data_IF_725707051597
#
_entry.id   IF_725707051597
#
_cell.length_a   1.000
_cell.length_b   1.000
_cell.length_c   1.000
_cell.angle_alpha   90.00
_cell.angle_beta   90.00
_cell.angle_gamma   90.00
#
_symmetry.space_group_name_H-M   'P 1'
#
loop_
_entity.id
_entity.type
_entity.pdbx_description
1 polymer ?
#
# COMPACT_ATOMS: atom_id res chain seq x y z
N UNK A 1 -16.42 26.17 10.69
CA UNK A 1 -15.15 26.82 10.50
C UNK A 1 -14.20 25.04 10.82
N UNK A 2 -13.32 24.75 9.80
CA UNK A 2 -12.90 23.89 9.89
C UNK A 2 -11.68 24.29 10.37
N UNK A 3 -10.75 24.26 11.86
CA UNK A 3 -9.96 24.26 11.91
C UNK A 3 -8.68 23.47 10.98
N UNK A 4 -7.58 24.54 10.42
CA UNK A 4 -6.79 24.46 9.40
C UNK A 4 -6.07 22.93 10.24
N UNK A 5 -5.89 21.88 10.28
CA UNK A 5 -5.63 20.75 10.25
C UNK A 5 -4.08 21.03 10.70
N UNK A 6 -3.17 21.69 11.15
CA UNK A 6 -1.40 21.93 11.24
C UNK A 6 -1.11 20.54 11.39
N UNK A 7 -0.01 19.93 10.58
CA UNK A 7 1.03 19.04 10.09
C UNK A 7 0.81 18.38 11.78
N UNK A 8 0.02 17.04 12.32
CA UNK A 8 -0.63 16.78 13.31
C UNK A 8 1.05 15.71 13.59
N UNK A 9 2.11 16.27 14.24
CA UNK A 9 3.62 15.27 15.00
C UNK A 9 4.11 15.20 13.34
N UNK A 10 5.40 14.74 13.73
CA UNK A 10 6.53 13.78 12.82
C UNK A 10 5.85 12.86 12.95
N UNK A 11 5.14 11.67 13.74
CA UNK A 11 4.40 10.65 13.80
C UNK A 11 3.44 10.14 12.99
N UNK A 12 2.43 11.26 12.69
CA UNK A 12 1.37 11.73 11.89
C UNK A 12 1.81 11.54 10.14
N UNK A 13 2.61 12.26 10.34
CA UNK A 13 3.56 12.70 8.85
C UNK A 13 4.10 10.93 8.01
N UNK A 14 4.42 10.18 9.28
CA UNK A 14 5.18 8.91 9.04
C UNK A 14 3.45 8.01 8.50
N UNK A 15 2.02 8.15 9.26
CA UNK A 15 1.37 8.15 8.59
C UNK A 15 1.01 6.70 10.11
N UNK A 16 1.85 6.67 11.40
CA UNK A 16 1.42 6.49 12.95
C UNK A 16 0.93 7.10 13.45
N UNK A 17 -0.27 7.07 14.16
CA UNK A 17 -1.30 7.74 15.18
C UNK A 17 -0.10 8.37 16.43
N UNK A 18 -1.02 8.89 16.86
CA UNK A 18 -0.11 9.79 17.86
C UNK A 18 0.42 8.77 19.27
N UNK A 19 1.10 9.06 19.93
CA UNK A 19 1.71 7.82 20.82
C UNK A 19 0.30 7.57 22.50
N UNK A 20 0.16 6.22 22.68
CA UNK A 20 -1.26 5.92 23.20
C UNK A 20 -2.30 5.46 22.32
N UNK A 21 -1.92 5.96 21.11
CA UNK A 21 -3.23 5.44 20.43
C UNK A 21 -3.05 4.10 19.64
N UNK A 22 -4.15 3.39 19.07
CA UNK A 22 -4.22 2.28 18.38
C UNK A 22 -3.61 2.51 17.32
N UNK A 23 -2.53 1.47 16.63
CA UNK A 23 -1.89 1.60 15.56
C UNK A 23 -3.25 1.72 13.89
N UNK A 24 -4.32 0.62 14.09
CA UNK A 24 -4.89 -0.19 13.62
C UNK A 24 -6.60 0.00 14.27
N UNK A 25 -7.33 1.11 14.71
CA UNK A 25 -8.70 0.76 15.02
C UNK A 25 -9.43 -0.18 14.65
N UNK A 26 -9.61 0.48 13.69
CA UNK A 26 -10.31 -0.38 12.65
C UNK A 26 -10.02 -1.62 11.79
N UNK A 27 -9.00 -1.97 12.06
CA UNK A 27 -8.35 -3.41 11.50
C UNK A 27 -8.50 -3.12 10.05
N UNK A 28 -8.26 -2.31 9.48
CA UNK A 28 -7.77 -2.42 7.73
C UNK A 28 -7.41 -2.46 7.29
N UNK A 29 -6.02 -3.37 7.89
CA UNK A 29 -4.87 -3.93 7.26
C UNK A 29 -5.27 -5.47 6.77
N UNK A 30 -6.16 -6.08 7.49
CA UNK A 30 -6.73 -7.70 7.88
C UNK A 30 -7.88 -7.57 7.52
N UNK A 31 -8.67 -6.81 7.08
CA UNK A 31 -9.57 -6.66 6.67
C UNK A 31 -10.52 -6.49 5.23
N UNK A 32 -11.41 -7.23 4.61
CA UNK A 32 -12.28 -7.05 3.33
C UNK A 32 -13.41 -6.28 3.11
N UNK A 33 -13.96 -5.78 2.38
CA UNK A 33 -14.65 -5.36 1.66
C UNK A 33 -16.10 -6.40 1.36
N UNK A 34 -15.18 -7.22 0.61
CA UNK A 34 -15.35 -8.55 -0.56
C UNK A 34 -15.35 -10.25 0.42
N UNK A 35 -14.23 -10.22 1.12
CA UNK A 35 -14.03 -11.44 1.45
C UNK A 35 -14.00 -11.15 2.98
N UNK A 36 -14.46 -12.48 4.22
CA UNK A 36 -14.05 -12.46 5.16
C UNK A 36 -12.99 -12.81 6.01
N UNK A 37 -12.38 -11.92 6.88
CA UNK A 37 -10.60 -12.10 7.16
C UNK A 37 -10.02 -13.97 6.73
N UNK A 38 -10.63 -14.69 6.79
CA UNK A 38 -9.85 -15.88 6.62
C UNK A 38 -9.99 -16.58 5.10
N UNK A 39 -10.82 -15.88 4.30
CA UNK A 39 -10.15 -15.91 2.93
C UNK A 39 -9.95 -15.27 2.61
N UNK A 40 -9.87 -14.06 3.28
CA UNK A 40 -8.63 -12.67 2.42
C UNK A 40 -7.42 -13.43 2.77
N UNK A 41 -6.86 -13.99 4.20
CA UNK A 41 -5.83 -14.72 4.47
C UNK A 41 -5.32 -15.86 3.44
N UNK A 42 -6.32 -16.55 3.10
CA UNK A 42 -5.72 -17.65 2.05
C UNK A 42 -5.82 -17.37 1.08
N UNK A 43 -6.29 -16.08 0.56
CA UNK A 43 -5.61 -15.98 -0.67
C UNK A 43 -4.41 -14.91 -1.07
N UNK A 44 -4.30 -14.28 0.12
CA UNK A 44 -2.66 -13.24 0.34
C UNK A 44 -1.87 -14.60 0.70
N UNK A 45 -2.12 -15.34 1.25
CA UNK A 45 -0.71 -16.55 1.60
C UNK A 45 -0.38 -17.37 0.22
N UNK A 46 -1.52 -17.77 -0.47
CA UNK A 46 -1.57 -18.78 -1.71
C UNK A 46 -0.97 -17.67 -2.78
N UNK A 47 -1.30 -16.19 -2.83
CA UNK A 47 0.00 -15.21 -3.61
C UNK A 47 1.49 -15.45 -3.39
N UNK A 48 1.46 -15.00 -2.07
CA UNK A 48 2.46 -15.08 -1.41
C UNK A 48 3.49 -16.15 -1.60
N UNK A 49 2.81 -17.60 -1.45
CA UNK A 49 3.64 -18.74 -1.74
C UNK A 49 3.61 -19.09 -3.34
N UNK A 50 3.03 -18.82 -3.75
CA UNK A 50 3.42 -18.39 -5.82
C UNK A 50 4.27 -17.60 -5.88
N UNK A 51 4.44 -16.11 -5.26
CA UNK A 51 5.47 -15.46 -5.23
C UNK A 51 6.75 -15.55 -5.41
N UNK A 52 6.82 -16.40 -3.80
CA UNK A 52 8.28 -17.03 -3.22
C UNK A 52 8.69 -18.02 -3.94
N UNK A 53 7.47 -19.02 -4.08
CA UNK A 53 8.59 -19.98 -4.76
C UNK A 53 8.59 -19.39 -6.72
N UNK A 54 7.89 -18.59 -6.80
CA UNK A 54 8.24 -17.76 -8.33
C UNK A 54 9.93 -17.36 -8.41
N UNK A 55 10.22 -16.52 -7.42
CA UNK A 55 11.63 -15.82 -7.41
C UNK A 55 12.39 -16.59 -7.20
N UNK A 56 12.20 -17.81 -6.09
CA UNK A 56 13.37 -19.05 -6.03
C UNK A 56 13.81 -19.37 -6.66
N UNK A 57 12.64 -19.98 -7.80
CA UNK A 57 12.94 -20.37 -9.17
C UNK A 57 13.66 -19.70 -10.40
N UNK A 58 13.11 -18.49 -10.36
CA UNK A 58 14.01 -17.37 -10.58
C UNK A 58 15.52 -17.39 -10.62
N UNK A 59 15.92 -16.90 -9.40
CA UNK A 59 17.33 -17.39 -8.98
C UNK A 59 17.92 -18.83 -9.34
N UNK A 60 17.00 -19.26 -9.10
CA UNK A 60 17.82 -21.87 -9.07
C UNK A 60 17.90 -21.24 -10.63
N UNK A 61 17.74 -20.24 -12.13
CA UNK A 61 17.65 -20.29 -13.72
C UNK A 61 19.05 -19.26 -13.74
N UNK A 62 18.96 -17.94 -12.83
CA UNK A 62 19.30 -16.67 -13.63
C UNK A 62 20.64 -16.58 -12.85
N UNK A 63 20.53 -17.44 -11.77
CA UNK A 63 22.27 -16.68 -11.00
C UNK A 63 22.25 -15.32 -9.50
N UNK A 64 22.54 -15.19 -8.70
CA UNK A 64 22.38 -14.19 -7.31
C UNK A 64 22.34 -12.96 -7.87
N UNK A 65 22.96 -12.43 -9.35
CA UNK A 65 23.35 -11.54 -9.73
C UNK A 65 21.59 -10.87 -9.98
N UNK A 66 20.80 -11.18 -9.86
CA UNK A 66 19.64 -11.39 -10.08
C UNK A 66 19.11 -9.51 -8.86
N UNK A 67 19.88 -9.97 -7.53
CA UNK A 67 19.62 -9.12 -6.41
C UNK A 67 19.64 -7.97 -7.29
N UNK A 68 20.79 -7.54 -8.30
CA UNK A 68 20.95 -5.87 -8.51
C UNK A 68 19.36 -5.33 -9.37
N UNK A 69 18.90 -6.13 -9.57
CA UNK A 69 17.82 -6.18 -10.83
C UNK A 69 16.60 -5.44 -9.80
N UNK A 70 16.02 -3.92 -9.92
CA UNK A 70 15.07 -3.25 -9.22
C UNK A 70 13.66 -3.86 -9.48
N UNK A 71 13.92 -4.90 -10.61
CA UNK A 71 12.49 -5.58 -10.29
C UNK A 71 12.35 -7.03 -9.98
N UNK A 72 13.64 -7.42 -9.86
CA UNK A 72 13.72 -8.32 -8.51
C UNK A 72 13.29 -7.77 -7.04
N UNK A 73 14.05 -6.73 -6.73
CA UNK A 73 13.75 -6.21 -5.34
C UNK A 73 12.35 -6.04 -5.56
N UNK A 74 11.54 -5.11 -6.63
CA UNK A 74 10.62 -4.75 -6.54
C UNK A 74 9.69 -6.45 -5.84
N UNK A 75 9.96 -7.18 -7.02
CA UNK A 75 9.36 -8.79 -6.18
C UNK A 75 9.54 -9.11 -4.92
N UNK A 76 10.73 -8.99 -4.41
CA UNK A 76 10.81 -9.19 -2.81
C UNK A 76 10.00 -8.71 -2.03
N UNK A 77 9.82 -7.21 -2.50
CA UNK A 77 8.46 -6.46 -1.90
C UNK A 77 6.55 -6.76 -2.00
N UNK A 78 6.49 -7.42 -2.99
CA UNK A 78 5.66 -8.27 -3.35
C UNK A 78 5.15 -9.75 -2.29
N UNK A 79 6.57 -10.33 -2.11
CA UNK A 79 6.57 -11.62 -1.68
C UNK A 79 6.77 -11.28 -0.11
N UNK A 80 7.11 -10.06 0.50
CA UNK A 80 6.79 -9.77 1.68
C UNK A 80 5.75 -8.80 1.72
N UNK A 81 5.11 -8.19 1.52
CA UNK A 81 3.45 -7.67 1.46
C UNK A 81 2.76 -8.89 1.94
N UNK A 82 2.83 -10.20 0.57
CA UNK A 82 1.63 -11.27 0.68
C UNK A 82 2.46 -12.08 2.05
N UNK A 83 3.23 -12.57 2.33
CA UNK A 83 3.57 -13.15 3.49
C UNK A 83 2.98 -12.28 5.14
N UNK A 84 3.68 -11.09 5.10
CA UNK A 84 3.41 -10.48 6.18
C UNK A 84 1.55 -10.06 6.48
N UNK A 85 1.25 -9.63 5.24
CA UNK A 85 -0.03 -9.22 5.33
C UNK A 85 -0.92 -10.68 5.74
N UNK A 86 -0.32 -12.03 4.75
CA UNK A 86 -1.51 -12.85 5.12
C UNK A 86 -1.29 -13.63 6.39
N UNK A 87 0.04 -13.43 6.97
CA UNK A 87 -0.08 -13.74 8.82
C UNK A 87 -0.71 -13.18 9.40
N UNK A 88 -0.69 -11.60 9.26
CA UNK A 88 -1.43 -10.74 10.04
C UNK A 88 -3.14 -11.04 9.90
N UNK A 89 -3.51 -11.23 8.91
CA UNK A 89 -4.80 -11.46 8.74
C UNK A 89 -5.66 -12.75 8.68
N UNK A 90 -4.24 -14.10 8.96
CA UNK A 90 -4.91 -14.96 9.88
C UNK A 90 -4.85 -15.15 11.18
N UNK A 91 -3.84 -14.64 11.53
CA UNK A 91 -3.85 -14.28 13.39
C UNK A 91 -5.26 -13.90 13.67
N UNK A 92 -5.47 -12.44 12.77
CA UNK A 92 -6.62 -11.37 13.17
C UNK A 92 -8.02 -12.68 12.91
N UNK A 93 -7.97 -13.42 11.97
CA UNK A 93 -8.73 -14.24 11.47
C UNK A 93 -9.38 -15.65 12.58
N UNK A 94 -8.32 -15.93 13.25
CA UNK A 94 -8.23 -16.79 14.45
C UNK A 94 -8.92 -16.33 15.69
N UNK A 95 -8.48 -14.58 15.97
CA UNK A 95 -8.65 -13.85 17.02
C UNK A 95 -10.21 -13.55 17.33
N UNK A 96 -10.70 -12.89 16.04
CA UNK A 96 -11.65 -12.62 15.94
C UNK A 96 -12.95 -14.30 16.04
N UNK A 97 -12.85 -15.14 15.40
CA UNK A 97 -13.45 -16.59 16.13
C UNK A 97 -13.59 -16.69 17.25
N UNK A 98 -12.83 -16.52 17.65
CA UNK A 98 -12.41 -17.00 19.49
C UNK A 98 -13.26 -15.85 20.19
N UNK A 99 -13.12 -14.42 19.95
CA UNK A 99 -14.01 -13.49 20.56
C UNK A 99 -15.63 -13.74 19.90
N UNK A 100 -16.07 -14.16 18.97
CA UNK A 100 -17.18 -14.73 18.36
C UNK A 100 -18.03 -16.05 19.25
N UNK A 101 -16.77 -16.52 19.26
CA UNK A 101 -17.05 -17.91 20.20
C UNK A 101 -17.48 -17.44 22.09
N UNK A 102 -16.71 -16.34 22.83
CA UNK A 102 -16.64 -15.73 23.36
C UNK A 102 -18.12 -15.06 23.89
N UNK A 103 -18.41 -14.36 22.63
CA UNK A 103 -19.41 -13.16 22.48
C UNK A 103 -20.64 -14.43 22.73
N UNK A 104 -20.86 -15.43 22.03
CA UNK A 104 -21.58 -16.24 21.87
C UNK A 104 -21.95 -17.44 23.55
N UNK A 105 -21.10 -17.14 24.25
CA UNK A 105 -21.02 -18.42 25.34
C UNK A 105 -21.99 -17.75 26.73
N UNK A 106 -22.63 -18.36 27.39
CA UNK A 106 -23.43 -18.00 28.63
C UNK A 106 -22.38 -17.27 29.73
N UNK A 107 -21.43 -17.43 29.70
CA UNK A 107 -20.39 -16.08 30.09
C UNK A 107 -20.76 -14.85 29.24
N UNK A 108 -21.80 -13.98 29.93
CA UNK A 108 -21.75 -12.68 29.44
C UNK A 108 -20.44 -12.17 28.94
N UNK A 109 -20.06 -11.31 28.15
CA UNK A 109 -18.73 -11.03 27.30
C UNK A 109 -18.70 -9.92 28.22
N UNK A 110 -18.19 -10.00 29.54
CA UNK A 110 -17.09 -8.66 30.43
C UNK A 110 -16.18 -8.37 29.87
N UNK A 111 -15.94 -7.23 28.91
CA UNK A 111 -14.62 -7.02 29.00
C UNK A 111 -13.74 -7.60 27.89
N UNK A 112 -14.33 -8.68 27.13
CA UNK A 112 -13.58 -9.34 26.43
C UNK A 112 -13.03 -8.46 25.24
N UNK A 113 -11.31 -8.09 25.32
CA UNK A 113 -10.79 -7.22 24.35
C UNK A 113 -11.04 -7.47 22.96
N UNK A 114 -11.27 -6.44 22.02
CA UNK A 114 -11.81 -6.89 20.40
C UNK A 114 -10.61 -7.28 19.88
N UNK A 115 -10.95 -8.09 19.06
CA UNK A 115 -10.18 -8.58 18.60
C UNK A 115 -9.02 -7.57 17.35
N UNK A 116 -7.30 -7.84 17.67
CA UNK A 116 -6.85 -6.97 16.53
C UNK A 116 -5.57 -7.80 16.26
N UNK A 117 -5.03 -7.16 14.70
CA UNK A 117 -3.89 -7.85 14.14
C UNK A 117 -2.66 -8.13 14.99
N UNK A 118 -1.65 -9.23 14.82
CA UNK A 118 -0.34 -8.98 16.02
C UNK A 118 0.08 -7.52 15.45
N UNK A 119 0.41 -6.89 14.02
CA UNK A 119 0.87 -5.34 13.84
C UNK A 119 0.31 -4.57 14.70
N UNK A 120 -0.74 -4.37 14.70
CA UNK A 120 -1.93 -3.64 16.02
C UNK A 120 -1.20 -3.98 17.38
N UNK A 121 -1.08 -5.05 18.08
CA UNK A 121 -1.22 -5.35 19.46
C UNK A 121 0.47 -5.81 19.87
N UNK A 122 1.36 -5.84 18.78
CA UNK A 122 2.88 -6.62 19.31
C UNK A 122 3.83 -5.74 18.85
N UNK A 123 3.49 -5.45 17.34
CA UNK A 123 4.92 -4.93 16.93
C UNK A 123 5.19 -3.38 17.41
N UNK A 124 6.41 -3.27 17.39
CA UNK A 124 6.81 -1.44 17.91
C UNK A 124 6.49 -0.71 17.30
N UNK A 125 6.48 0.72 16.82
CA UNK A 125 6.31 1.59 16.45
C UNK A 125 7.14 1.67 14.90
N UNK A 126 8.65 1.33 14.58
CA UNK A 126 9.28 1.12 13.36
C UNK A 126 8.84 -0.04 12.68
N UNK A 127 8.29 -0.75 13.23
CA UNK A 127 7.67 -2.13 12.45
C UNK A 127 6.37 -1.82 11.70
N UNK A 128 5.33 -1.11 12.53
CA UNK A 128 4.31 -0.63 11.96
C UNK A 128 4.40 0.43 11.17
N UNK A 129 5.56 1.37 11.22
CA UNK A 129 5.56 2.15 10.09
C UNK A 129 6.15 1.09 8.57
N UNK A 130 7.00 0.60 9.36
CA UNK A 130 7.65 -0.70 8.09
C UNK A 130 6.62 -1.21 7.10
N UNK A 131 5.67 -1.72 7.64
CA UNK A 131 4.33 -2.47 7.27
C UNK A 131 3.96 -1.55 6.32
N UNK A 132 3.14 -0.36 7.01
CA UNK A 132 2.46 0.85 5.96
C UNK A 132 3.50 1.43 5.11
N UNK A 133 4.79 1.77 5.11
CA UNK A 133 6.10 2.07 3.97
C UNK A 133 5.53 0.98 2.94
N UNK A 134 5.70 -0.56 3.31
CA UNK A 134 5.79 -1.59 2.60
C UNK A 134 4.71 -1.88 1.63
N UNK A 135 3.60 -1.61 2.36
CA UNK A 135 2.38 -0.96 1.51
C UNK A 135 2.27 -0.32 0.30
N UNK A 136 3.32 1.12 0.99
CA UNK A 136 3.12 2.29 -0.34
C UNK A 136 3.90 1.60 -1.48
N UNK A 137 5.08 0.49 -0.99
CA UNK A 137 6.24 0.53 -2.13
C UNK A 137 5.20 -0.82 -3.14
N UNK A 138 4.19 -1.14 -2.52
CA UNK A 138 3.97 -2.31 -3.64
C UNK A 138 2.45 -2.04 -3.72
N UNK A 139 2.13 -0.63 -3.90
CA UNK A 139 0.91 -0.27 -4.31
C UNK A 139 2.08 0.87 -5.73
N UNK A 140 3.38 1.51 -5.48
CA UNK A 140 4.05 2.29 -6.42
C UNK A 140 4.78 1.76 -7.29
N UNK A 141 5.37 0.65 -6.74
CA UNK A 141 6.75 0.00 -7.59
C UNK A 141 6.18 -0.77 -8.59
N UNK A 142 5.24 -2.37 -8.59
CA UNK A 142 4.88 -3.27 -9.17
C UNK A 142 5.02 -2.33 -10.66
N UNK A 143 3.44 -1.03 -10.30
CA UNK A 143 3.00 -0.19 -12.11
C UNK A 143 4.46 0.05 -12.43
N UNK A 144 5.61 0.78 -11.94
CA UNK A 144 6.64 1.22 -12.70
C UNK A 144 7.67 0.19 -12.93
N UNK A 145 7.61 -1.01 -12.40
CA UNK A 145 7.90 -2.00 -13.06
C UNK A 145 6.90 -2.45 -14.38
N UNK A 146 5.76 -2.78 -14.27
CA UNK A 146 5.10 -2.93 -15.32
C UNK A 146 5.28 -2.08 -16.54
N UNK A 147 5.27 -0.89 -16.42
CA UNK A 147 5.41 0.41 -17.73
C UNK A 147 6.70 0.46 -18.16
N UNK A 148 7.48 -0.11 -17.21
CA UNK A 148 9.12 0.39 -17.85
C UNK A 148 9.65 -0.63 -18.23
N UNK A 149 9.30 -2.30 -17.51
CA UNK A 149 9.79 -3.44 -18.67
C UNK A 149 9.16 -3.04 -20.13
N UNK A 150 7.77 -3.17 -19.79
CA UNK A 150 7.01 -3.55 -21.28
C UNK A 150 7.33 -2.75 -22.26
N UNK A 151 7.55 -1.35 -21.93
CA UNK A 151 7.67 -0.25 -22.73
C UNK A 151 9.27 -0.20 -23.15
N UNK A 152 10.23 -0.37 -22.51
CA UNK A 152 12.20 -0.39 -22.47
C UNK A 152 12.68 -2.31 -22.92
N UNK A 153 11.95 -2.64 -22.29
CA UNK A 153 13.24 -3.86 -21.50
C UNK A 153 12.39 -5.22 -22.24
N UNK A 154 11.57 -5.94 -22.87
CA UNK A 154 10.85 -6.48 -22.99
C UNK A 154 10.83 -7.45 -24.01
N UNK A 155 12.21 -7.14 -24.71
CA UNK A 155 12.39 -7.40 -26.05
C UNK A 155 12.75 -8.75 -26.47
N UNK A 156 13.26 -10.11 -25.61
CA UNK A 156 13.00 -11.41 -25.63
C UNK A 156 12.21 -11.90 -24.84
N UNK A 157 11.25 -11.41 -24.21
CA UNK A 157 10.32 -11.33 -22.76
C UNK A 157 10.15 -13.11 -23.46
N UNK A 158 9.25 -13.21 -24.74
CA UNK A 158 8.72 -14.46 -25.53
C UNK A 158 9.68 -15.36 -25.97
N UNK A 159 10.91 -15.56 -25.67
CA UNK A 159 11.58 -16.49 -26.33
C UNK A 159 11.62 -18.00 -26.11
N UNK A 160 11.53 -18.13 -25.12
CA UNK A 160 10.90 -19.68 -24.98
C UNK A 160 9.90 -19.56 -23.61
N UNK A 161 9.13 -20.63 -23.20
CA UNK A 161 8.45 -20.91 -22.39
C UNK A 161 8.82 -20.51 -20.96
N UNK A 162 10.05 -20.76 -21.04
CA UNK A 162 10.59 -20.07 -19.52
C UNK A 162 11.02 -18.85 -19.56
N UNK A 163 11.55 -18.04 -20.45
CA UNK A 163 11.79 -17.03 -20.30
C UNK A 163 10.30 -16.20 -20.21
N UNK A 164 8.82 -16.59 -20.93
CA UNK A 164 7.93 -15.87 -21.09
C UNK A 164 7.11 -16.12 -19.47
N UNK A 165 7.32 -17.21 -18.63
CA UNK A 165 6.55 -17.37 -17.05
C UNK A 165 7.50 -16.85 -16.66
N UNK A 166 8.88 -16.67 -16.77
CA UNK A 166 10.10 -15.61 -16.08
C UNK A 166 9.07 -14.15 -15.77
N UNK A 167 9.10 -13.80 -17.00
CA UNK A 167 8.67 -12.19 -17.65
C UNK A 167 7.28 -11.90 -16.78
N UNK A 168 6.69 -12.86 -17.46
CA UNK A 168 4.99 -12.64 -17.27
C UNK A 168 4.74 -12.32 -15.54
N UNK A 169 5.34 -13.10 -14.75
CA UNK A 169 5.44 -13.50 -13.55
C UNK A 169 6.00 -12.01 -12.87
N UNK A 170 7.15 -11.67 -13.12
CA UNK A 170 8.29 -10.60 -12.29
C UNK A 170 7.57 -9.08 -13.31
N UNK A 171 7.16 -9.57 -14.23
CA UNK A 171 6.94 -7.63 -14.92
C UNK A 171 5.34 -7.34 -15.17
N UNK A 172 4.41 -8.68 -15.05
CA UNK A 172 3.29 -8.10 -14.90
C UNK A 172 1.98 -8.86 -13.96
N UNK A 173 2.59 -10.03 -13.54
CA UNK A 173 1.72 -10.69 -12.54
C UNK A 173 2.28 -10.25 -10.99
N UNK A 174 3.23 -9.59 -11.12
CA UNK A 174 3.67 -8.78 -10.25
C UNK A 174 2.68 -7.70 -9.77
N UNK A 175 2.13 -6.83 -10.48
CA UNK A 175 1.15 -5.39 -10.09
C UNK A 175 -0.25 -6.07 -10.30
N UNK A 176 -0.51 -7.36 -11.28
CA UNK A 176 -2.27 -7.90 -11.09
C UNK A 176 -2.24 -8.52 -9.60
N UNK A 177 -1.33 -9.01 -8.82
CA UNK A 177 -1.22 -9.66 -7.76
C UNK A 177 -1.82 -8.52 -6.33
N UNK A 178 -0.69 -7.18 -6.15
CA UNK A 178 -1.04 -6.44 -5.55
C UNK A 178 -2.22 -5.42 -5.59
N UNK A 179 -2.65 -5.85 -6.86
CA UNK A 179 -3.41 -4.70 -7.95
C UNK A 179 -5.14 -5.15 -7.09
N UNK A 180 -4.78 -6.62 -7.47
CA UNK A 180 -6.08 -7.24 -6.63
C UNK A 180 -6.28 -6.89 -5.05
N UNK A 181 -5.03 -7.07 -4.59
CA UNK A 181 -4.70 -7.29 -2.82
C UNK A 181 -5.75 -5.53 -2.61
N UNK A 182 -4.70 -4.73 -3.00
CA UNK A 182 -4.91 -2.89 -2.20
C UNK A 182 -6.25 -2.45 -2.92
N UNK A 183 -6.40 -2.82 -4.21
CA UNK A 183 -7.71 -1.84 -4.91
C UNK A 183 -8.70 -2.88 -5.04
N UNK A 184 -8.81 -4.27 -4.69
CA UNK A 184 -10.16 -4.69 -5.01
C UNK A 184 -10.89 -5.41 -3.39
N UNK A 185 -9.08 -6.37 -3.00
CA UNK A 185 -9.80 -7.87 -2.04
C UNK A 185 -9.60 -6.41 -0.61
N UNK A 186 -8.53 -6.15 -0.33
CA UNK A 186 -7.82 -5.44 1.48
C UNK A 186 -8.90 -4.08 1.22
N UNK A 187 -8.59 -3.56 2.46
CA UNK A 187 -8.83 -2.21 2.67
C UNK A 187 -7.92 -1.68 2.99
N UNK A 188 -6.64 -1.67 3.30
CA UNK A 188 -5.29 -0.58 3.87
C UNK A 188 -5.32 0.86 3.16
N UNK A 189 -5.48 1.60 4.66
CA UNK A 189 -6.06 2.99 4.31
C UNK A 189 -4.53 3.33 3.53
N UNK A 190 -5.41 5.08 3.00
CA UNK A 190 -4.91 5.41 1.81
C UNK A 190 -3.12 5.71 2.48
N UNK A 191 -2.18 5.78 1.28
CA UNK A 191 -1.29 5.96 1.89
C UNK A 191 -0.40 7.51 2.13
N UNK A 192 -0.13 7.38 3.21
CA UNK A 192 1.11 8.62 3.99
C UNK A 192 1.33 9.51 2.73
N UNK A 193 0.97 10.80 2.56
CA UNK A 193 1.69 11.90 1.60
C UNK A 193 3.70 11.88 1.95
N UNK A 194 3.77 11.15 2.65
CA UNK A 194 5.71 11.20 3.04
C UNK A 194 6.10 10.33 2.54
N UNK A 195 5.20 9.00 2.28
CA UNK A 195 5.69 7.63 1.92
C UNK A 195 5.74 8.02 0.46
N UNK A 196 5.39 9.12 -0.72
CA UNK A 196 5.94 9.13 -1.84
C UNK A 196 7.29 9.49 -1.44
N UNK A 197 7.81 10.61 -0.48
CA UNK A 197 9.11 11.09 -0.59
C UNK A 197 10.01 9.89 -0.12
N UNK A 198 9.99 8.96 0.68
CA UNK A 198 10.53 7.37 0.88
C UNK A 198 10.64 6.63 -0.70
N UNK A 199 9.35 6.34 -0.91
CA UNK A 199 9.63 5.41 -2.66
C UNK A 199 10.63 5.93 -3.03
N UNK A 200 10.63 7.29 -3.48
CA UNK A 200 11.33 8.01 -4.41
C UNK A 200 13.02 7.89 -3.68
N UNK A 201 13.45 8.21 -2.48
CA UNK A 201 14.90 7.88 -2.02
C UNK A 201 14.83 5.87 -1.93
N UNK A 202 14.42 5.57 -2.18
CA UNK A 202 14.37 3.75 -2.28
C UNK A 202 14.95 3.65 -3.19
N UNK A 203 14.00 4.59 -4.22
CA UNK A 203 14.54 4.32 -5.58
C UNK A 203 16.03 4.81 -5.91
N UNK A 204 16.00 5.60 -5.28
CA UNK A 204 17.35 6.85 -5.17
C UNK A 204 18.86 5.49 -4.57
N UNK A 205 18.33 5.27 -3.68
CA UNK A 205 18.93 4.25 -3.16
C UNK A 205 19.57 3.09 -3.82
N UNK A 206 18.44 2.54 -4.65
CA UNK A 206 18.58 1.35 -5.45
C UNK A 206 20.02 1.91 -6.52
N UNK A 207 19.62 3.06 -7.17
CA UNK A 207 20.67 3.60 -8.31
C UNK A 207 22.21 3.14 -7.48
N UNK A 208 22.69 3.14 -5.94
CA UNK A 208 23.82 2.69 -5.60
C UNK A 208 24.02 1.20 -5.91
N UNK A 209 22.93 0.49 -5.58
CA UNK A 209 22.91 -0.87 -5.31
C UNK A 209 23.58 -0.97 -6.85
N UNK A 210 22.89 -0.67 -8.18
CA UNK A 210 23.11 -0.66 -9.67
C UNK A 210 24.21 -0.59 -9.94
N UNK A 211 25.45 0.44 -9.52
CA UNK A 211 26.57 0.92 -9.35
C UNK A 211 27.45 0.40 -8.44
N UNK A 212 27.16 -0.08 -7.76
CA UNK A 212 27.59 -1.41 -7.01
C UNK A 212 28.15 -2.72 -7.67
N UNK A 213 27.13 -3.01 -8.33
CA UNK A 213 27.09 -4.14 -8.94
C UNK A 213 28.01 -3.90 -10.62
N UNK A 214 27.57 -2.61 -11.24
CA UNK A 214 28.70 -2.12 -11.97
C UNK A 214 30.55 -2.30 -11.62
N UNK A 215 30.85 -1.75 -10.57
CA UNK A 215 32.18 -1.91 -9.83
C UNK A 215 32.34 -3.15 -9.47
N UNK A 216 31.84 -4.32 -9.37
CA UNK A 216 32.21 -5.77 -9.40
C UNK A 216 32.15 -6.44 -10.60
N UNK A 217 31.32 -6.54 -11.18
CA UNK A 217 31.02 -7.13 -12.60
C UNK A 217 31.31 -6.66 -14.00
N UNK A 218 31.31 -5.45 -13.94
CA UNK A 218 32.01 -4.62 -15.03
C UNK A 218 30.67 -4.18 -15.87
N UNK A 219 29.65 -4.55 -15.37
CA UNK A 219 28.05 -4.44 -16.73
C UNK A 219 27.22 -3.82 -15.66
N UNK A 220 26.34 -2.84 -16.51
CA UNK A 220 25.45 -2.18 -15.99
C UNK A 220 23.88 -3.28 -16.10
N UNK A 221 23.64 -3.39 -15.23
CA UNK A 221 22.05 -4.18 -15.23
C UNK A 221 21.14 -3.83 -16.33
N UNK A 222 21.02 -2.04 -16.51
CA UNK A 222 20.11 -2.43 -16.99
C UNK A 222 21.17 -1.35 -18.15
N UNK A 223 21.30 -0.85 -19.77
CA UNK A 223 21.51 -0.47 -20.48
C UNK A 223 21.22 1.09 -20.93
N UNK A 224 19.86 1.22 -20.03
CA UNK A 224 19.88 3.29 -19.88
C UNK A 224 20.75 3.39 -18.21
N UNK A 225 21.56 2.62 -17.79
CA UNK A 225 22.28 3.24 -16.61
C UNK A 225 23.97 3.39 -17.33
N UNK A 226 23.97 3.28 -18.67
CA UNK A 226 25.59 3.01 -18.77
C UNK A 226 25.56 4.57 -19.89
N UNK A 227 25.79 5.36 -19.10
CA UNK A 227 26.57 6.58 -19.84
C UNK A 227 26.86 6.37 -21.28
N UNK A 228 27.37 5.29 -21.45
CA UNK A 228 27.96 5.16 -23.08
C UNK A 228 26.56 4.86 -23.92
N UNK A 229 25.89 4.10 -23.84
CA UNK A 229 24.68 3.94 -24.02
C UNK A 229 23.31 5.00 -24.54
N UNK A 230 23.25 5.86 -23.89
CA UNK A 230 22.44 6.97 -23.33
C UNK A 230 22.92 8.42 -23.85
N UNK A 231 24.24 8.16 -24.31
CA UNK A 231 24.74 9.24 -24.71
C UNK A 231 25.82 10.47 -24.24
N UNK A 232 26.27 9.89 -22.83
CA UNK A 232 26.67 10.66 -21.43
C UNK A 232 26.13 10.81 -20.33
N UNK A 233 26.51 11.95 -19.76
CA UNK A 233 26.23 11.77 -18.06
C UNK A 233 24.67 12.63 -17.98
N UNK A 234 24.63 14.10 -18.62
CA UNK A 234 23.70 14.69 -19.10
C UNK A 234 22.24 13.56 -19.18
N UNK A 235 22.17 12.79 -20.60
CA UNK A 235 21.17 12.22 -20.20
C UNK A 235 20.59 11.27 -19.47
N UNK A 236 21.98 10.11 -18.88
CA UNK A 236 21.31 9.34 -17.84
C UNK A 236 21.15 10.41 -16.29
N UNK A 237 21.18 11.47 -16.00
CA UNK A 237 20.73 12.12 -14.84
C UNK A 237 19.45 12.61 -15.42
N UNK A 238 18.60 12.32 -16.90
CA UNK A 238 17.27 12.56 -17.62
C UNK A 238 16.29 11.75 -17.59
N UNK A 239 17.05 10.15 -17.36
CA UNK A 239 16.46 8.69 -16.86
C UNK A 239 15.69 8.50 -15.90
N UNK A 240 17.37 9.16 -14.97
CA UNK A 240 17.32 9.29 -13.39
C UNK A 240 15.95 9.89 -13.13
N UNK A 241 16.22 11.20 -13.12
CA UNK A 241 14.84 12.10 -13.17
C UNK A 241 13.81 11.63 -13.48
N UNK A 242 13.51 11.00 -14.85
CA UNK A 242 12.31 10.55 -15.44
C UNK A 242 11.44 9.55 -14.84
N UNK A 243 12.15 8.26 -13.90
CA UNK A 243 12.02 7.51 -13.83
C UNK A 243 11.56 7.71 -11.94
N UNK A 244 12.10 9.07 -11.46
CA UNK A 244 11.65 9.74 -10.22
C UNK A 244 10.64 9.48 -10.11
N UNK A 245 9.79 11.03 -11.51
CA UNK A 245 8.63 11.32 -11.98
C UNK A 245 7.89 10.08 -11.99
N UNK A 246 8.22 8.88 -12.56
CA UNK A 246 7.49 8.09 -12.69
C UNK A 246 6.84 7.07 -11.61
N UNK A 247 7.96 7.07 -10.55
CA UNK A 247 7.78 7.07 -9.56
C UNK A 247 6.74 7.20 -8.76
N UNK A 248 6.57 9.29 -8.63
CA UNK A 248 5.65 9.79 -7.92
C UNK A 248 4.75 9.66 -8.84
N UNK A 249 4.31 9.87 -10.37
CA UNK A 249 3.02 9.48 -10.71
C UNK A 249 2.80 7.95 -10.28
N UNK A 250 3.24 6.71 -10.32
CA UNK A 250 2.95 5.76 -10.44
C UNK A 250 2.10 5.34 -8.64
N UNK A 251 2.66 6.19 -7.71
CA UNK A 251 2.22 6.87 -6.25
C UNK A 251 0.78 7.26 -6.27
N UNK A 252 0.97 8.26 -7.30
CA UNK A 252 -0.55 9.23 -7.08
C UNK A 252 -1.42 8.01 -8.06
N UNK A 253 -1.22 7.22 -9.13
CA UNK A 253 -2.08 6.45 -9.73
C UNK A 253 -2.93 5.05 -8.19
N UNK A 254 -1.57 4.33 -7.36
CA UNK A 254 -1.85 3.86 -6.20
C UNK A 254 -3.15 4.59 -5.56
N UNK A 255 -2.92 5.78 -5.07
CA UNK A 255 -3.95 6.42 -4.17
C UNK A 255 -4.93 6.59 -5.02
N UNK A 256 -4.71 7.13 -6.00
CA UNK A 256 -6.86 7.16 -6.63
C UNK A 256 -6.98 6.00 -6.55
N UNK A 257 -6.66 4.52 -6.76
CA UNK A 257 -7.27 2.90 -6.62
C UNK A 257 -7.69 2.96 -5.76
N UNK A 258 -6.84 2.94 -4.50
CA UNK A 258 -7.37 3.21 -3.01
C UNK A 258 -8.42 4.08 -2.71
N UNK A 259 -8.31 5.51 -3.00
CA UNK A 259 -9.48 6.26 -3.20
C UNK A 259 -10.72 5.57 -3.67
N UNK A 260 -10.78 6.00 -4.94
CA UNK A 260 -11.79 4.30 -5.98
C UNK A 260 -12.65 3.52 -4.77
N UNK A 261 -11.53 2.84 -4.18
CA UNK A 261 -11.95 1.40 -3.59
C UNK A 261 -12.82 2.07 -2.88
N UNK A 262 -12.65 2.92 -2.03
CA UNK A 262 -13.22 3.26 -0.37
C UNK A 262 -14.56 3.99 -1.13
N UNK A 263 -14.72 4.71 -2.51
CA UNK A 263 -15.59 5.51 -2.88
C UNK A 263 -16.51 4.37 -3.45
N UNK A 264 -16.05 3.25 -3.87
CA UNK A 264 -17.25 2.14 -4.51
C UNK A 264 -17.87 1.39 -3.43
N UNK A 265 -16.91 1.11 -2.14
CA UNK A 265 -17.37 0.22 -1.17
C UNK A 265 -18.49 0.97 -0.30
N UNK A 266 -18.47 2.22 -0.44
CA UNK A 266 -19.23 2.98 -0.01
C UNK A 266 -20.38 3.17 -0.36
N UNK A 267 -20.55 3.48 -1.70
CA UNK A 267 -21.67 3.27 -2.90
C UNK A 267 -22.48 1.90 -2.95
N UNK A 268 -22.13 0.88 -3.05
CA UNK A 268 -22.22 -0.52 -2.92
C UNK A 268 -23.42 -0.83 -1.51
N UNK A 269 -22.49 -0.32 -0.48
CA UNK A 269 -23.16 -0.93 0.34
C UNK A 269 -24.14 0.55 1.05
N UNK A 270 -24.44 1.16 0.29
CA UNK A 270 -24.79 2.58 1.08
C UNK A 270 -24.79 2.91 2.05
N UNK A 271 -23.39 3.25 2.52
CA UNK A 271 -22.95 3.32 4.01
C UNK A 271 -22.86 5.08 4.17
N UNK A 272 -22.77 5.56 3.49
CA UNK A 272 -22.66 6.92 3.11
C UNK A 272 -21.31 7.45 2.49
N UNK A 273 -20.70 8.56 2.88
CA UNK A 273 -19.54 8.85 2.48
C UNK A 273 -18.34 8.09 2.49
N UNK A 274 -17.18 8.26 1.55
CA UNK A 274 -15.98 7.15 1.12
C UNK A 274 -15.55 6.70 2.87
N UNK A 275 -15.09 5.71 2.61
CA UNK A 275 -14.68 5.11 4.41
C UNK A 275 -15.55 4.65 5.04
N UNK A 276 -16.76 4.49 4.88
CA UNK A 276 -17.46 4.80 6.00
C UNK A 276 -18.55 3.30 5.53
N UNK A 277 -17.84 2.26 4.25
CA UNK A 277 -18.02 0.94 4.44
C UNK A 277 -17.87 0.00 5.60
N UNK A 278 -18.94 -0.71 5.78
CA UNK A 278 -18.25 -2.03 6.59
C UNK A 278 -17.46 -3.13 5.93
N UNK A 279 -16.27 -3.51 6.92
CA UNK A 279 -15.78 -4.82 6.42
C UNK A 279 -17.04 -6.46 6.33
N UNK A 280 -16.60 -6.76 5.54
CA UNK A 280 -17.88 -8.15 5.50
C UNK A 280 -16.66 -9.28 6.53
N UNK A 281 -17.83 -9.96 7.23
CA UNK A 281 -17.64 -10.55 8.44
C UNK A 281 -17.13 -10.08 9.36
N UNK A 282 -17.13 -9.28 9.95
CA UNK A 282 -16.47 -8.11 11.55
C UNK A 282 -17.99 -7.59 11.57
N UNK A 283 -18.23 -7.67 12.81
CA UNK A 283 -19.18 -7.44 13.17
C UNK A 283 -18.39 -5.50 13.73
N UNK A 284 -19.32 -4.71 14.01
CA UNK A 284 -19.04 -3.46 14.23
C UNK A 284 -18.23 -3.27 15.72
N UNK A 285 -18.75 -4.17 17.30
CA UNK A 285 -18.48 -4.27 18.22
C UNK A 285 -17.39 -4.77 18.11
N UNK A 286 -16.69 -5.68 17.24
CA UNK A 286 -15.30 -6.10 17.03
C UNK A 286 -14.15 -5.32 16.60
N UNK A 287 -14.90 -4.04 16.63
CA UNK A 287 -14.21 -3.09 15.84
C UNK A 287 -13.26 -1.64 17.17
N UNK A 288 -12.50 -0.80 17.19
CA UNK A 288 -12.43 0.03 17.91
C UNK A 288 -12.97 1.45 17.17
N UNK A 289 -13.90 2.59 18.17
CA UNK A 289 -14.39 3.27 17.29
C UNK A 289 -12.90 4.84 16.81
N UNK A 290 -12.58 5.41 15.72
CA UNK A 290 -12.38 5.86 15.45
C UNK A 290 -12.70 7.25 15.19
N UNK A 291 -12.03 8.51 15.37
CA UNK A 291 -12.43 9.67 14.52
C UNK A 291 -11.78 10.26 13.47
N UNK A 292 -10.88 9.42 12.59
CA UNK A 292 -10.21 10.02 11.54
C UNK A 292 -10.80 8.70 10.88
N UNK A 293 -11.06 9.07 9.41
CA UNK A 293 -11.29 8.22 8.01
C UNK A 293 -9.52 8.04 7.25
N UNK A 294 -9.98 6.76 6.49
CA UNK A 294 -8.56 6.15 6.06
C UNK A 294 -7.99 7.08 5.07
N UNK A 295 -8.11 7.91 5.02
CA UNK A 295 -7.30 9.36 4.09
C UNK A 295 -5.49 9.34 4.69
N UNK A 296 -4.69 9.64 4.38
CA UNK A 296 -3.59 10.10 4.53
C UNK A 296 -3.49 11.43 5.59
N UNK A 297 -4.79 12.17 5.87
CA UNK A 297 -4.45 13.26 6.96
C UNK A 297 -5.89 12.95 7.67
N UNK A 298 -5.99 11.95 7.77
CA UNK A 298 -7.84 11.12 8.23
C UNK A 298 -9.20 11.67 7.79
N UNK A 299 -9.04 12.12 6.18
CA UNK A 299 -10.08 12.32 5.79
C UNK A 299 -11.29 11.25 5.47
N UNK A 300 -11.94 11.21 5.03
CA UNK A 300 -12.77 10.15 4.98
C UNK A 300 -13.99 9.95 6.45
N UNK A 301 -15.26 9.46 5.91
CA UNK A 301 -15.76 9.54 7.04
C UNK A 301 -15.25 8.67 8.51
N UNK A 302 -15.19 8.89 9.50
CA UNK A 302 -14.94 8.82 10.89
C UNK A 302 -15.98 7.51 11.33
N UNK A 303 -15.62 6.44 12.02
CA UNK A 303 -16.24 5.30 12.22
C UNK A 303 -16.33 5.56 14.09
N UNK A 304 -17.46 6.69 14.46
CA UNK A 304 -17.79 6.98 15.99
C UNK A 304 -18.39 5.48 16.50
N UNK A 305 -18.48 5.38 18.11
CA UNK A 305 -19.01 4.13 18.55
C UNK A 305 -20.06 3.63 18.32
N UNK A 306 -20.16 2.42 18.00
CA UNK A 306 -21.69 1.88 18.02
C UNK A 306 -22.29 2.18 18.81
N UNK A 307 -23.55 2.21 17.74
CA UNK A 307 -24.75 2.84 18.72
C UNK A 307 -24.95 4.37 18.75
N UNK A 308 -23.75 5.60 18.63
CA UNK A 308 -24.70 6.88 17.65
C UNK A 308 -25.05 6.78 16.74
N UNK A 309 -26.89 7.27 16.90
CA UNK A 309 -27.48 7.50 15.63
C UNK A 309 -26.27 8.00 14.58
N UNK A 310 -26.94 8.38 13.52
CA UNK A 310 -26.45 8.83 12.36
C UNK A 310 -27.25 10.22 12.59
N UNK A 311 -26.44 11.12 12.96
CA UNK A 311 -26.78 12.16 12.75
C UNK A 311 -26.27 12.66 11.16
N UNK A 312 -27.69 13.65 11.22
CA UNK A 312 -28.19 13.18 9.76
C UNK A 312 -26.86 13.93 8.63
N UNK A 313 -26.76 12.73 7.54
CA UNK A 313 -25.39 12.99 6.79
C UNK A 313 -25.38 14.37 6.46
N UNK A 314 -24.10 14.51 6.13
CA UNK A 314 -23.99 16.21 6.00
C UNK A 314 -24.77 16.07 4.87
N UNK A 315 -25.52 17.39 4.29
CA UNK A 315 -26.42 18.20 3.41
C UNK A 315 -25.31 17.75 2.16
N UNK A 316 -25.80 17.90 0.96
CA UNK A 316 -25.09 17.94 -0.24
C UNK A 316 -24.40 18.75 -0.47
N UNK A 317 -24.24 20.08 0.44
CA UNK A 317 -23.54 21.42 0.22
C UNK A 317 -21.99 21.28 0.74
N UNK A 318 -21.91 20.13 1.34
CA UNK A 318 -20.90 20.05 2.18
C UNK A 318 -19.58 18.98 1.32
N UNK A 319 -20.11 18.15 0.09
CA UNK A 319 -19.09 17.79 -0.19
C UNK A 319 -19.00 18.41 -1.84
N UNK A 320 -18.85 19.55 -1.66
CA UNK A 320 -17.72 20.47 -2.67
C UNK A 320 -16.49 20.16 -2.58
N UNK A 321 -15.88 20.04 -3.74
CA UNK A 321 -14.52 20.15 -3.68
C UNK A 321 -13.89 21.65 -3.74
N UNK A 322 -13.13 22.28 -2.53
CA UNK A 322 -12.97 23.86 -2.89
C UNK A 322 -11.79 23.52 -3.39
N UNK A 323 -11.14 24.10 -4.60
CA UNK A 323 -9.60 23.87 -4.94
C UNK A 323 -9.04 24.71 -3.89
N UNK A 324 -7.77 25.00 -3.61
CA UNK A 324 -6.81 25.79 -3.03
C UNK A 324 -6.89 26.94 -3.61
N UNK A 325 -7.25 28.09 -2.73
CA UNK A 325 -6.94 29.41 -3.22
C UNK A 325 -5.74 29.85 -3.58
N UNK A 326 -5.18 30.17 -4.78
CA UNK A 326 -3.52 30.71 -5.12
C UNK A 326 -4.25 31.90 -5.02
N UNK A 327 -3.30 32.99 -3.69
CA UNK A 327 -3.15 34.17 -3.43
C UNK A 327 -3.10 34.78 -4.71
N UNK A 328 -3.91 35.34 -5.05
CA UNK A 328 -3.67 36.99 -6.40
C UNK A 328 -3.29 37.85 -5.69
N UNK A 329 -1.44 38.28 -5.74
CA UNK A 329 -1.38 39.46 -5.03
C UNK A 329 -1.94 40.68 -5.84
N UNK A 330 -2.55 41.12 -5.15
CA UNK A 330 -2.90 42.70 -5.86
C UNK A 330 -1.68 43.78 -5.60
N UNK A 331 -1.23 44.35 -7.12
CA UNK A 331 -0.81 45.31 -7.51
C UNK A 331 -1.35 47.00 -6.79
N UNK A 332 -0.25 47.39 -5.94
CA UNK A 332 -0.57 48.54 -5.47
C UNK A 332 0.70 49.59 -6.21
N UNK A 333 0.22 50.44 -7.57
CA UNK A 333 1.13 51.59 -7.58
C UNK A 333 0.56 52.84 -6.53
N UNK A 334 1.59 53.54 -6.13
CA UNK A 334 1.71 55.00 -5.87
C UNK A 334 2.97 55.24 -5.56
#
# INVERSE_FOLDING_TARGET
MARPRAFRSWAAWLGLPPHGAPYDPQSRWVTSYVLPPAWLAGVRLLLGLYAFVSIIINYSFNGWEQFAYFTVLSYWGVVAWFVASGLHTAAYALALRRWKQQAAGPAKASAAAVPRSWLAQRFPRPLQFLHSLLFSTICTFPLLVLVVYWAVLAGSAFASVRSTWQNLTVHALNYVFVFLDFAVLGRGPMMPWSHMLFCVIILALYLGVAYIHYANVGIYVYDFLDPGEVGGQGPLAGVAIGIGVGTCIAFLAGQACLWLREVLAAKLQRSGAWGSAKPVGVPDEALLPTDVGPGPDGEGSPRPVAGAAPDAAPSAHDAAWTPPHVPVSASTSA
#
